data_IF_175510871161
#
_entry.id   IF_175510871161
#
_cell.length_a   1.000
_cell.length_b   1.000
_cell.length_c   1.000
_cell.angle_alpha   90.00
_cell.angle_beta   90.00
_cell.angle_gamma   90.00
#
_symmetry.space_group_name_H-M   'P 1'
#
loop_
_entity.id
_entity.type
_entity.pdbx_description
1 polymer ?
#
# COMPACT_ATOMS: atom_id res chain seq x y z
N UNK A 1 86.39 6.70 23.04
CA UNK A 1 85.75 5.49 23.20
C UNK A 1 84.63 5.40 22.78
N UNK A 2 84.56 5.64 21.40
CA UNK A 2 84.17 4.52 20.23
C UNK A 2 83.13 3.83 20.19
N UNK A 3 82.16 4.25 19.20
CA UNK A 3 82.25 4.06 17.56
C UNK A 3 80.73 4.04 17.42
N UNK A 4 80.41 5.01 16.05
CA UNK A 4 80.20 5.09 14.68
C UNK A 4 79.70 3.60 14.12
N UNK A 5 77.88 4.06 13.83
CA UNK A 5 77.69 4.98 12.81
C UNK A 5 78.16 3.95 11.29
N UNK A 6 76.92 3.88 10.38
CA UNK A 6 76.61 3.42 9.10
C UNK A 6 76.47 2.17 8.36
N UNK A 7 75.14 3.05 7.49
CA UNK A 7 74.55 1.86 6.27
C UNK A 7 75.39 1.65 5.10
N UNK A 8 74.88 0.61 4.49
CA UNK A 8 74.17 0.25 3.32
C UNK A 8 74.29 -0.66 2.71
N UNK A 9 73.24 -0.91 1.88
CA UNK A 9 73.86 -2.17 0.36
C UNK A 9 72.54 -2.63 -0.19
N UNK A 10 71.97 -2.37 -1.44
CA UNK A 10 71.92 -3.32 -2.43
C UNK A 10 71.51 -4.42 -2.30
N UNK A 11 70.48 -5.08 -2.85
CA UNK A 11 69.89 -4.62 -4.57
C UNK A 11 69.86 -6.08 -5.16
N UNK A 12 69.26 -6.80 -5.66
CA UNK A 12 68.98 -7.40 -6.64
C UNK A 12 67.25 -7.70 -6.64
N UNK A 13 66.76 -7.58 -7.41
CA UNK A 13 65.56 -8.19 -8.24
C UNK A 13 66.14 -9.54 -8.92
N UNK A 14 65.61 -10.73 -9.18
CA UNK A 14 65.26 -10.97 -10.81
C UNK A 14 63.59 -11.29 -11.24
N UNK A 15 63.43 -10.41 -12.05
CA UNK A 15 62.70 -10.79 -13.61
C UNK A 15 62.10 -12.77 -13.80
N UNK A 16 60.87 -12.29 -14.24
CA UNK A 16 59.39 -13.03 -14.74
C UNK A 16 59.77 -14.23 -15.35
N UNK A 17 58.94 -15.19 -15.41
CA UNK A 17 58.53 -16.60 -16.00
C UNK A 17 57.08 -16.92 -15.31
N UNK A 18 56.09 -16.59 -16.01
CA UNK A 18 55.57 -17.23 -17.59
C UNK A 18 55.27 -18.75 -17.23
N UNK A 19 53.48 -18.85 -17.12
CA UNK A 19 52.75 -20.06 -17.61
C UNK A 19 53.03 -21.55 -16.81
N UNK A 20 51.45 -21.74 -16.73
CA UNK A 20 50.80 -23.19 -16.68
C UNK A 20 50.07 -23.07 -15.78
N UNK A 21 48.90 -23.96 -16.66
CA UNK A 21 47.61 -23.87 -15.47
C UNK A 21 48.01 -25.90 -14.70
N UNK A 22 47.26 -25.65 -13.66
CA UNK A 22 47.03 -27.01 -13.25
C UNK A 22 45.92 -26.91 -11.80
N UNK A 23 45.00 -26.98 -12.08
CA UNK A 23 43.97 -27.28 -11.19
C UNK A 23 44.01 -27.92 -9.84
N UNK A 24 43.48 -27.83 -8.92
CA UNK A 24 43.18 -28.11 -7.54
C UNK A 24 42.10 -27.29 -6.90
N UNK A 25 40.89 -28.69 -6.50
CA UNK A 25 39.80 -28.16 -5.85
C UNK A 25 40.15 -28.32 -4.20
N UNK A 26 39.83 -27.36 -3.54
CA UNK A 26 39.35 -27.23 -2.38
C UNK A 26 38.41 -26.47 -1.94
N UNK A 27 37.27 -26.85 -1.44
CA UNK A 27 35.68 -27.05 -0.91
C UNK A 27 35.86 -26.33 0.14
N UNK A 28 35.12 -25.38 0.38
CA UNK A 28 34.65 -24.06 1.82
C UNK A 28 33.48 -24.05 1.30
N UNK A 29 32.51 -24.76 1.79
CA UNK A 29 31.00 -24.92 2.11
C UNK A 29 30.74 -23.69 2.87
N UNK A 30 30.93 -22.25 2.11
CA UNK A 30 29.99 -21.56 3.07
C UNK A 30 28.57 -21.43 3.71
N UNK A 31 28.10 -21.77 4.35
CA UNK A 31 26.68 -22.00 4.89
C UNK A 31 25.72 -21.08 4.82
N UNK A 32 24.41 -21.09 4.15
CA UNK A 32 23.42 -21.30 3.73
C UNK A 32 23.40 -19.93 4.86
N UNK A 33 23.09 -18.44 5.01
CA UNK A 33 22.53 -17.58 5.90
C UNK A 33 21.08 -18.41 6.18
N UNK A 34 20.26 -18.61 6.89
CA UNK A 34 19.05 -18.87 6.94
C UNK A 34 17.85 -18.16 7.06
N UNK A 35 17.29 -18.10 5.74
CA UNK A 35 16.15 -17.23 6.06
C UNK A 35 15.32 -17.40 7.52
N UNK A 36 15.52 -16.76 8.52
CA UNK A 36 14.24 -16.75 9.96
C UNK A 36 13.32 -16.29 8.92
N UNK A 37 12.07 -17.42 8.57
CA UNK A 37 10.69 -16.78 8.56
C UNK A 37 10.36 -16.82 10.54
N UNK A 38 10.19 -15.51 11.07
CA UNK A 38 9.56 -15.28 11.90
C UNK A 38 8.09 -15.36 11.99
N UNK A 39 7.43 -16.52 12.29
CA UNK A 39 6.16 -16.95 12.11
C UNK A 39 5.30 -15.53 13.28
N UNK A 40 4.78 -15.14 12.69
CA UNK A 40 4.24 -13.64 13.69
C UNK A 40 3.12 -14.67 14.34
N UNK A 41 3.06 -14.99 15.38
CA UNK A 41 1.41 -15.56 15.80
C UNK A 41 0.02 -14.51 15.04
N UNK A 42 -1.25 -14.83 14.86
CA UNK A 42 -2.17 -14.37 14.97
C UNK A 42 -2.41 -13.89 16.74
N UNK A 43 -2.79 -12.32 16.55
CA UNK A 43 -3.62 -11.59 17.69
C UNK A 43 -4.79 -12.44 18.44
N UNK A 44 -4.94 -13.48 19.36
CA UNK A 44 -6.00 -13.92 20.13
C UNK A 44 -6.53 -12.68 20.65
N UNK A 45 -7.88 -12.51 20.09
CA UNK A 45 -8.66 -11.83 21.38
C UNK A 45 -8.83 -12.30 22.52
N UNK A 46 -8.35 -11.43 23.88
CA UNK A 46 -8.77 -11.95 25.17
C UNK A 46 -9.70 -10.91 25.34
N UNK A 47 -11.23 -11.75 25.88
CA UNK A 47 -12.13 -11.27 26.54
C UNK A 47 -11.85 -11.18 27.76
N UNK A 48 -12.12 -10.89 29.23
CA UNK A 48 -12.31 -11.45 30.55
C UNK A 48 -13.22 -10.69 31.05
N UNK A 49 -13.90 -11.41 32.02
CA UNK A 49 -15.65 -10.82 31.77
C UNK A 49 -15.34 -10.44 33.16
N UNK A 50 -17.23 -10.13 33.43
CA UNK A 50 -17.84 -10.08 34.71
C UNK A 50 -18.85 -8.87 34.86
N UNK A 51 -20.25 -9.01 34.95
CA UNK A 51 -21.00 -9.44 36.27
C UNK A 51 -22.74 -9.34 35.85
N UNK A 52 -22.91 -9.58 36.64
CA UNK A 52 -24.11 -10.40 36.65
C UNK A 52 -25.47 -9.32 37.33
N UNK A 53 -26.77 -9.60 36.57
CA UNK A 53 -28.28 -9.90 36.86
C UNK A 53 -29.22 -8.05 37.26
N UNK A 54 -30.62 -8.83 37.44
CA UNK A 54 -31.26 -10.14 37.24
C UNK A 54 -32.47 -9.52 36.21
N UNK A 55 -33.23 -10.94 36.06
CA UNK A 55 -34.40 -11.31 35.78
C UNK A 55 -35.23 -10.44 36.18
N UNK A 56 -36.21 -10.90 34.99
CA UNK A 56 -37.90 -10.58 34.88
C UNK A 56 -38.23 -11.42 34.60
N UNK A 57 -39.36 -12.31 34.78
CA UNK A 57 -40.44 -13.33 34.49
C UNK A 57 -41.25 -12.61 34.00
N UNK A 58 -42.68 -13.80 32.97
CA UNK A 58 -43.95 -13.12 32.46
C UNK A 58 -44.18 -13.35 30.95
N UNK A 59 -44.31 -14.57 31.08
CA UNK A 59 -44.57 -15.25 29.21
C UNK A 59 -46.73 -15.36 29.76
N UNK A 60 -47.21 -14.82 28.83
CA UNK A 60 -48.59 -14.75 28.32
C UNK A 60 -49.16 -14.58 27.07
N UNK A 61 -49.24 -15.54 26.29
CA UNK A 61 -50.38 -16.18 25.38
C UNK A 61 -50.68 -14.89 24.21
N UNK A 62 -50.37 -15.90 22.71
CA UNK A 62 -52.02 -16.41 22.26
C UNK A 62 -51.98 -15.20 20.43
N UNK A 63 -52.54 -15.99 19.45
CA UNK A 63 -52.62 -15.59 19.00
C UNK A 63 -52.04 -15.45 17.04
N UNK A 64 -51.95 -16.51 16.41
CA UNK A 64 -51.85 -16.35 14.97
C UNK A 64 -53.51 -16.71 14.50
N UNK A 65 -54.07 -16.15 13.54
CA UNK A 65 -53.50 -16.18 12.08
C UNK A 65 -53.99 -15.06 10.86
N UNK A 66 -53.28 -15.27 9.22
CA UNK A 66 -53.72 -14.68 8.45
C UNK A 66 -53.01 -13.89 7.24
N UNK A 67 -52.41 -14.36 6.53
CA UNK A 67 -51.87 -13.95 5.49
C UNK A 67 -53.03 -13.46 4.70
N UNK A 68 -52.71 -11.95 4.18
CA UNK A 68 -53.38 -11.59 3.15
C UNK A 68 -51.66 -10.65 2.46
N UNK A 69 -52.95 -10.56 0.65
CA UNK A 69 -51.79 -10.49 -0.21
C UNK A 69 -51.75 -8.38 -0.09
N UNK A 70 -50.55 -8.26 -0.92
CA UNK A 70 -50.43 -6.95 -1.11
C UNK A 70 -51.40 -6.06 -2.65
N UNK A 71 -52.42 -5.04 -2.14
CA UNK A 71 -53.45 -4.56 -3.05
C UNK A 71 -52.35 -3.18 -4.45
N UNK A 72 -53.00 -3.54 -5.56
CA UNK A 72 -51.99 -2.86 -6.44
C UNK A 72 -52.17 -1.31 -6.68
N UNK A 73 -51.37 -0.41 -7.32
CA UNK A 73 -51.49 0.60 -7.48
C UNK A 73 -52.20 1.54 -8.39
N UNK A 74 -53.06 3.01 -8.44
CA UNK A 74 -53.64 3.54 -9.09
C UNK A 74 -52.75 3.58 -10.10
N UNK A 75 -53.73 4.61 -11.58
CA UNK A 75 -52.95 4.67 -12.77
C UNK A 75 -53.64 6.36 -13.05
N UNK A 76 -52.89 7.21 -13.83
CA UNK A 76 -52.38 8.14 -13.94
C UNK A 76 -53.42 9.29 -14.56
N UNK A 77 -53.12 10.55 -14.51
CA UNK A 77 -53.77 11.73 -15.60
C UNK A 77 -52.77 12.64 -16.27
N UNK A 78 -53.24 13.09 -17.41
CA UNK A 78 -52.42 13.94 -18.44
C UNK A 78 -52.35 15.40 -18.10
N UNK A 79 -51.24 15.78 -18.66
CA UNK A 79 -50.75 17.21 -19.36
C UNK A 79 -51.91 18.27 -19.15
N UNK A 80 -50.81 19.72 -19.36
CA UNK A 80 -51.37 20.72 -19.02
C UNK A 80 -49.39 21.34 -19.83
N UNK A 81 -49.48 21.86 -21.07
CA UNK A 81 -48.81 22.69 -22.08
C UNK A 81 -48.84 24.18 -22.35
N UNK A 82 -47.77 24.86 -21.37
CA UNK A 82 -47.94 26.31 -22.05
C UNK A 82 -46.25 26.73 -21.99
N UNK A 83 -46.12 27.03 -22.79
CA UNK A 83 -44.58 27.44 -23.30
C UNK A 83 -44.05 29.02 -22.78
N UNK A 84 -42.63 28.96 -22.22
CA UNK A 84 -41.60 29.52 -22.65
C UNK A 84 -41.64 31.44 -22.35
N UNK A 85 -40.41 31.69 -21.84
CA UNK A 85 -39.26 31.81 -22.65
C UNK A 85 -37.95 31.70 -21.89
N UNK A 86 -36.73 31.44 -21.90
CA UNK A 86 -35.99 31.92 -22.40
C UNK A 86 -34.53 32.31 -20.95
N UNK A 87 -33.89 31.03 -20.97
CA UNK A 87 -32.36 31.26 -20.58
C UNK A 87 -31.27 30.58 -21.45
N UNK A 88 -30.25 30.78 -21.73
CA UNK A 88 -29.77 30.68 -22.76
C UNK A 88 -28.42 29.28 -22.21
N UNK A 89 -27.97 28.48 -23.40
CA UNK A 89 -27.71 26.98 -23.18
C UNK A 89 -26.48 27.44 -22.79
N UNK A 90 -25.94 26.68 -21.34
CA UNK A 90 -24.49 26.70 -21.27
C UNK A 90 -24.93 24.52 -21.69
N UNK A 91 -23.99 24.68 -23.11
CA UNK A 91 -23.85 23.12 -23.40
C UNK A 91 -23.22 22.28 -22.39
N UNK A 92 -23.27 21.04 -21.96
CA UNK A 92 -22.91 20.29 -21.43
C UNK A 92 -21.62 20.00 -21.52
N UNK A 93 -20.09 20.40 -20.80
CA UNK A 93 -18.91 20.61 -21.27
C UNK A 93 -18.74 18.68 -22.07
N UNK A 94 -18.08 18.92 -22.72
CA UNK A 94 -17.56 17.21 -23.62
C UNK A 94 -16.44 16.84 -23.00
N UNK A 95 -16.98 15.93 -22.52
CA UNK A 95 -15.73 15.11 -21.69
C UNK A 95 -14.72 14.62 -22.79
N UNK A 96 -14.25 14.91 -23.69
CA UNK A 96 -13.51 14.70 -25.18
C UNK A 96 -12.25 15.00 -24.87
N UNK A 97 -11.81 15.19 -23.58
CA UNK A 97 -10.37 14.97 -23.58
C UNK A 97 -10.29 13.38 -23.81
N UNK A 98 -10.30 12.66 -25.24
CA UNK A 98 -9.91 11.38 -25.98
C UNK A 98 -8.30 11.53 -25.92
N UNK A 99 -7.99 10.83 -24.60
CA UNK A 99 -6.13 10.45 -24.64
C UNK A 99 -6.05 10.19 -26.10
N UNK A 100 -4.66 11.00 -26.57
CA UNK A 100 -4.16 10.15 -27.91
C UNK A 100 -3.78 8.80 -27.66
N UNK A 101 -4.50 7.89 -28.16
CA UNK A 101 -4.05 6.55 -27.84
C UNK A 101 -2.27 6.26 -27.79
N UNK A 102 -1.89 6.00 -27.35
CA UNK A 102 -0.48 5.70 -27.49
C UNK A 102 0.73 6.90 -26.54
N UNK A 103 0.28 8.10 -25.85
CA UNK A 103 0.74 8.62 -25.13
C UNK A 103 1.06 7.64 -23.99
N UNK A 104 2.34 7.53 -23.05
CA UNK A 104 1.88 6.91 -21.66
C UNK A 104 1.17 7.92 -20.91
N UNK A 105 0.74 6.69 -20.30
CA UNK A 105 0.34 7.28 -18.81
C UNK A 105 1.01 7.98 -18.17
N UNK A 106 0.98 9.32 -17.59
CA UNK A 106 1.54 10.41 -17.19
C UNK A 106 1.52 10.32 -15.43
N UNK A 107 2.29 10.37 -14.74
CA UNK A 107 2.44 10.17 -13.46
C UNK A 107 1.22 11.04 -12.74
N UNK A 108 0.84 11.94 -13.19
CA UNK A 108 -0.37 12.82 -13.56
C UNK A 108 -1.74 12.36 -13.48
N UNK A 109 -1.72 11.46 -14.28
CA UNK A 109 -2.60 10.78 -15.39
C UNK A 109 -3.34 9.98 -14.33
N UNK A 110 -2.04 9.01 -13.53
CA UNK A 110 -1.93 7.91 -12.82
C UNK A 110 -3.11 8.44 -11.46
N UNK A 111 -2.33 9.82 -10.82
CA UNK A 111 -2.73 10.57 -9.85
C UNK A 111 -4.24 10.91 -9.98
N UNK A 112 -4.59 11.17 -10.78
CA UNK A 112 -6.06 11.54 -11.23
C UNK A 112 -7.13 10.30 -11.41
N UNK A 113 -6.55 9.27 -11.92
CA UNK A 113 -7.53 8.05 -11.87
C UNK A 113 -7.71 7.67 -10.35
N UNK A 114 -6.32 7.34 -9.64
CA UNK A 114 -6.52 6.61 -7.91
C UNK A 114 -7.43 7.62 -7.51
N UNK A 115 -7.26 9.36 -7.36
CA UNK A 115 -8.08 10.27 -6.78
C UNK A 115 -9.78 10.12 -7.14
N UNK A 116 -9.66 9.64 -8.46
CA UNK A 116 -11.30 9.95 -8.84
C UNK A 116 -12.03 8.58 -8.32
N UNK A 117 -11.33 7.28 -8.67
CA UNK A 117 -11.47 6.26 -8.13
C UNK A 117 -12.23 6.23 -6.83
N UNK A 118 -10.73 6.44 -5.99
CA UNK A 118 -10.70 6.61 -4.77
C UNK A 118 -10.23 4.80 -4.15
N UNK A 119 -10.52 4.50 -2.77
CA UNK A 119 -9.37 3.52 -2.55
C UNK A 119 -10.01 1.91 -2.40
N UNK A 120 -10.94 2.01 -2.93
CA UNK A 120 -11.60 0.39 -3.07
C UNK A 120 -11.18 -0.13 -4.24
N UNK A 121 -11.06 -1.57 -4.11
CA UNK A 121 -10.50 -2.58 -5.66
C UNK A 121 -11.79 -2.44 -6.37
N UNK A 122 -13.31 -2.54 -5.82
CA UNK A 122 -14.33 -2.58 -6.77
C UNK A 122 -14.15 -1.24 -7.80
N UNK A 123 -13.95 0.52 -7.76
CA UNK A 123 -13.80 1.50 -7.88
C UNK A 123 -12.59 1.36 -8.61
N UNK A 124 -11.56 1.01 -8.30
CA UNK A 124 -10.38 0.80 -8.99
C UNK A 124 -10.34 0.18 -10.21
N UNK A 125 -10.83 -1.05 -10.40
CA UNK A 125 -11.12 -2.11 -11.34
C UNK A 125 -12.50 -1.26 -12.42
N UNK A 126 -13.51 -0.74 -12.16
CA UNK A 126 -14.37 -0.39 -12.79
C UNK A 126 -13.65 1.06 -13.85
N UNK A 127 -12.46 1.95 -12.85
CA UNK A 127 -12.08 2.60 -13.68
C UNK A 127 -10.97 1.98 -15.08
N UNK A 128 -10.43 0.83 -14.25
CA UNK A 128 -9.38 0.49 -15.08
C UNK A 128 -9.86 -0.65 -16.50
N UNK A 129 -11.43 -1.11 -16.68
CA UNK A 129 -12.26 -1.57 -17.04
C UNK A 129 -12.57 -0.88 -18.32
N UNK A 130 -12.50 0.28 -18.34
CA UNK A 130 -12.87 1.42 -19.15
C UNK A 130 -11.47 1.63 -19.81
N UNK A 131 -10.27 1.23 -19.93
CA UNK A 131 -9.20 1.90 -20.57
C UNK A 131 -8.62 0.29 -21.31
N UNK A 132 -7.89 1.23 -22.31
CA UNK A 132 -6.70 0.05 -23.24
C UNK A 132 -6.28 -0.66 -22.49
N UNK A 133 -5.54 -1.66 -22.93
CA UNK A 133 -4.67 -2.67 -22.11
C UNK A 133 -2.61 -1.72 -21.83
N UNK A 134 -2.58 -1.03 -22.52
CA UNK A 134 -1.44 -0.16 -22.93
C UNK A 134 -1.24 0.70 -21.51
N UNK A 135 -2.87 1.32 -21.27
CA UNK A 135 -2.94 1.83 -20.19
C UNK A 135 -3.14 1.39 -18.88
N UNK A 136 -3.56 0.23 -18.79
CA UNK A 136 -3.86 -0.30 -17.91
C UNK A 136 -2.66 -0.91 -17.23
N UNK A 137 -1.44 -1.41 -17.96
CA UNK A 137 0.32 -1.92 -17.84
C UNK A 137 0.59 -0.33 -17.28
N UNK A 138 0.60 0.61 -17.77
CA UNK A 138 1.63 2.00 -17.34
C UNK A 138 0.58 2.51 -16.00
N UNK A 139 -0.61 2.26 -15.56
CA UNK A 139 -0.93 2.51 -14.35
C UNK A 139 -0.43 1.26 -13.70
N UNK A 140 -0.47 -0.10 -13.67
CA UNK A 140 0.14 -0.65 -13.29
C UNK A 140 1.49 -0.40 -12.27
N UNK A 141 2.57 -0.14 -13.86
CA UNK A 141 4.08 0.06 -13.20
C UNK A 141 3.84 1.39 -12.78
N UNK A 142 2.75 2.67 -12.24
CA UNK A 142 3.66 3.87 -11.75
C UNK A 142 2.67 3.52 -10.44
N UNK A 143 1.91 2.57 -10.36
CA UNK A 143 1.25 1.72 -8.49
C UNK A 143 2.44 1.56 -8.00
N UNK A 144 3.11 0.37 -8.87
CA UNK A 144 4.06 -0.28 -7.67
C UNK A 144 5.49 0.36 -7.44
N UNK A 145 5.61 1.74 -8.42
CA UNK A 145 6.56 2.10 -8.29
C UNK A 145 6.22 3.42 -6.85
N UNK A 146 5.19 3.78 -7.19
CA UNK A 146 4.97 4.83 -5.69
C UNK A 146 4.68 3.64 -4.60
N UNK A 147 4.25 2.30 -5.08
CA UNK A 147 4.38 1.82 -3.58
C UNK A 147 5.84 1.72 -3.14
N UNK A 148 6.57 1.25 -4.17
CA UNK A 148 8.10 1.32 -3.92
C UNK A 148 8.76 2.43 -3.20
N UNK A 149 8.34 3.53 -4.00
CA UNK A 149 8.78 5.04 -3.11
C UNK A 149 8.31 4.66 -1.61
N UNK A 150 6.82 4.83 -1.73
CA UNK A 150 6.86 4.72 0.01
C UNK A 150 7.35 3.38 1.22
N UNK A 151 8.48 2.78 0.44
CA UNK A 151 9.24 1.62 1.03
C UNK A 151 10.18 2.40 2.06
N UNK A 152 10.32 2.96 2.93
CA UNK A 152 10.97 3.95 3.85
C UNK A 152 10.51 3.55 5.42
N UNK A 153 11.79 3.63 6.10
CA UNK A 153 11.70 3.23 7.78
C UNK A 153 11.04 3.77 8.55
N UNK A 154 10.87 5.20 7.92
CA UNK A 154 9.93 6.42 8.80
C UNK A 154 8.81 6.09 8.39
N UNK A 155 8.17 6.13 7.67
CA UNK A 155 6.67 5.28 6.90
C UNK A 155 6.16 4.42 7.36
N UNK A 156 7.02 3.22 7.44
CA UNK A 156 7.19 2.13 8.36
C UNK A 156 6.74 2.33 10.29
N UNK A 157 7.47 3.28 10.40
CA UNK A 157 7.08 3.43 12.24
C UNK A 157 6.02 4.45 12.21
N UNK A 158 5.71 5.07 11.41
CA UNK A 158 4.50 5.55 11.45
C UNK A 158 3.33 4.61 11.29
N UNK A 159 3.29 3.89 10.17
CA UNK A 159 2.14 2.63 9.96
C UNK A 159 2.17 1.65 11.61
N UNK A 160 2.97 1.19 11.67
CA UNK A 160 3.84 0.47 13.23
C UNK A 160 3.10 1.32 14.33
N UNK A 161 2.94 2.58 14.33
CA UNK A 161 2.68 2.78 15.46
C UNK A 161 0.83 3.15 15.30
N UNK A 162 0.42 3.31 13.83
CA UNK A 162 -0.38 3.29 13.89
C UNK A 162 -1.82 2.18 13.59
N UNK A 163 -1.32 0.88 13.47
CA UNK A 163 -1.92 -0.51 13.90
C UNK A 163 -1.38 -1.14 14.51
N UNK A 164 -0.86 -0.82 15.81
CA UNK A 164 -0.45 -1.79 16.76
C UNK A 164 0.63 -2.55 16.21
N UNK A 165 1.92 -2.56 15.86
CA UNK A 165 2.98 -3.59 15.26
C UNK A 165 2.34 -3.69 13.75
N UNK A 166 3.20 -3.84 12.93
CA UNK A 166 3.39 -4.36 11.35
C UNK A 166 4.58 -5.21 10.96
N UNK A 167 3.90 -6.73 10.37
CA UNK A 167 5.19 -7.40 9.67
C UNK A 167 5.61 -6.90 8.20
N UNK A 168 6.41 -7.48 7.48
CA UNK A 168 6.48 -6.74 5.84
C UNK A 168 5.13 -6.89 4.62
N UNK A 169 4.98 -7.82 5.12
CA UNK A 169 3.68 -8.33 4.73
C UNK A 169 2.28 -6.93 4.78
N UNK A 170 2.05 -6.73 6.58
CA UNK A 170 0.88 -5.76 6.40
C UNK A 170 1.66 -4.07 6.05
N UNK A 171 3.08 -3.90 6.14
CA UNK A 171 3.43 -2.85 5.70
C UNK A 171 3.26 -2.91 4.10
N UNK A 172 3.19 -3.74 3.33
CA UNK A 172 3.40 -3.95 1.88
C UNK A 172 1.48 -3.01 1.78
N UNK A 173 0.82 -4.26 2.64
CA UNK A 173 -0.45 -3.91 2.36
C UNK A 173 -0.76 -2.40 2.75
N UNK A 174 -0.27 -1.36 4.06
CA UNK A 174 0.11 -0.17 3.74
C UNK A 174 0.55 0.53 3.24
N UNK A 175 1.79 0.32 2.36
CA UNK A 175 2.02 1.34 1.34
C UNK A 175 0.72 1.16 0.34
N UNK A 176 0.16 -0.37 -0.11
CA UNK A 176 -0.80 0.17 -1.17
C UNK A 176 -2.17 1.12 -0.80
N UNK A 177 -2.25 0.83 0.66
CA UNK A 177 -3.37 1.95 1.14
C UNK A 177 -2.77 3.15 0.89
N UNK A 178 -1.79 3.84 1.46
CA UNK A 178 -1.29 4.68 1.60
C UNK A 178 -1.39 5.40 0.20
N UNK A 179 -0.98 4.73 -0.92
CA UNK A 179 -0.84 5.30 -2.49
C UNK A 179 -2.25 5.68 -2.68
N UNK A 180 -3.20 4.65 -2.52
CA UNK A 180 -5.08 5.04 -2.66
C UNK A 180 -5.27 6.00 -1.94
N UNK A 181 -4.23 6.89 -1.06
CA UNK A 181 -5.00 7.96 -0.28
C UNK A 181 -4.63 9.13 -1.13
N UNK A 182 -4.07 9.51 -2.36
CA UNK A 182 -3.78 10.21 -3.42
C UNK A 182 -2.44 10.26 -3.05
N UNK A 183 -2.21 11.39 -4.10
CA UNK A 183 -0.46 12.04 -4.35
C UNK A 183 -0.44 13.11 -3.19
N UNK A 184 -1.21 13.85 -2.73
CA UNK A 184 -0.82 14.78 -1.20
C UNK A 184 -0.98 13.94 0.06
N UNK A 185 -1.03 12.85 0.15
CA UNK A 185 -0.82 11.91 1.55
C UNK A 185 0.39 11.11 1.46
N UNK A 186 0.56 10.41 0.53
CA UNK A 186 2.05 10.03 -0.13
C UNK A 186 3.39 11.19 0.09
N UNK A 187 3.16 12.20 -0.30
CA UNK A 187 4.28 12.75 -0.09
C UNK A 187 3.96 13.84 0.91
N UNK A 188 3.04 14.07 1.84
CA UNK A 188 3.32 14.50 3.32
C UNK A 188 3.52 13.36 3.84
N UNK A 189 3.16 11.78 3.91
CA UNK A 189 3.76 10.80 5.01
C UNK A 189 5.62 10.58 4.58
N UNK A 190 5.52 10.75 3.49
CA UNK A 190 7.17 10.54 3.19
C UNK A 190 8.01 11.44 3.69
N UNK A 191 7.48 12.72 3.44
CA UNK A 191 8.07 14.23 3.97
C UNK A 191 8.37 13.90 5.59
N UNK A 192 7.10 13.66 5.87
CA UNK A 192 6.94 13.69 7.49
C UNK A 192 6.10 12.77 7.67
N UNK A 193 6.16 11.48 8.53
CA UNK A 193 5.58 10.14 8.67
C UNK A 193 4.46 10.66 9.88
N UNK A 194 5.02 11.44 10.92
CA UNK A 194 3.94 11.94 11.94
C UNK A 194 2.35 12.60 10.90
N UNK A 195 2.31 13.12 9.50
CA UNK A 195 1.54 12.99 8.89
C UNK A 195 0.21 12.67 8.96
N UNK A 196 0.68 11.30 8.87
CA UNK A 196 0.12 9.65 8.50
C UNK A 196 -2.09 10.63 9.92
N UNK A 197 -1.02 11.29 10.99
CA UNK A 197 -2.14 11.28 12.17
C UNK A 197 -3.01 12.53 11.29
N UNK A 198 -3.31 13.51 10.41
CA UNK A 198 -3.99 13.98 9.57
C UNK A 198 -4.73 13.31 8.67
N UNK A 199 -4.82 11.93 8.29
CA UNK A 199 -5.52 10.99 7.54
C UNK A 199 -6.97 10.11 8.05
N UNK A 200 -7.68 9.98 7.33
CA UNK A 200 -8.82 9.24 8.28
C UNK A 200 -8.64 7.69 7.39
N UNK A 201 -8.42 6.89 8.71
CA UNK A 201 -8.39 5.80 8.45
C UNK A 201 -9.27 5.01 9.42
N UNK A 202 -9.50 3.42 8.94
CA UNK A 202 -10.17 2.83 9.98
C UNK A 202 -9.13 1.47 10.09
N UNK A 203 -8.89 0.78 11.55
CA UNK A 203 -8.01 -0.26 11.53
C UNK A 203 -8.09 -1.51 10.00
N UNK A 204 -9.36 -2.27 9.91
CA UNK A 204 -9.90 -3.01 8.92
C UNK A 204 -9.09 -2.30 7.38
N UNK A 205 -9.12 -1.15 6.90
CA UNK A 205 -9.07 -0.41 5.78
C UNK A 205 -7.47 -0.91 5.49
N UNK A 206 -6.24 -1.29 6.29
CA UNK A 206 -5.13 -1.83 6.20
C UNK A 206 -4.53 -3.39 5.80
N UNK A 207 -4.91 -3.67 6.43
CA UNK A 207 -5.33 -5.74 6.40
C UNK A 207 -5.79 -5.91 5.17
N UNK A 208 -6.61 -5.09 3.95
CA UNK A 208 -6.98 -5.79 3.00
C UNK A 208 -6.99 -4.96 1.41
N UNK A 209 -5.66 -3.84 1.94
CA UNK A 209 -5.43 -3.04 0.84
C UNK A 209 -4.19 -3.72 0.00
N UNK A 210 -3.73 -5.10 -0.04
CA UNK A 210 -3.19 -6.38 -0.95
C UNK A 210 -4.18 -6.23 -2.55
N UNK A 211 -5.45 -6.53 -2.40
CA UNK A 211 -6.24 -6.73 -3.07
C UNK A 211 -6.18 -5.11 -4.17
N UNK A 212 -5.85 -3.64 -3.55
CA UNK A 212 -5.93 -2.82 -4.40
C UNK A 212 -4.33 -2.92 -5.72
N UNK A 213 -3.07 -4.04 -4.66
CA UNK A 213 -2.54 -4.19 -5.83
C UNK A 213 -2.72 -5.31 -7.37
N UNK A 214 -3.29 -6.01 -6.86
CA UNK A 214 -3.80 -7.05 -7.76
C UNK A 214 -4.68 -6.38 -8.87
N UNK A 215 -5.43 -5.33 -8.55
CA UNK A 215 -6.57 -5.23 -9.75
C UNK A 215 -6.17 -5.07 -10.81
N UNK A 216 -5.07 -4.48 -11.03
CA UNK A 216 -4.37 -3.89 -12.45
C UNK A 216 -3.98 -5.65 -13.30
N UNK A 217 -3.88 -6.34 -12.45
CA UNK A 217 -3.21 -7.33 -12.61
C UNK A 217 -4.47 -8.51 -13.46
N UNK A 218 -5.38 -8.32 -12.80
CA UNK A 218 -6.40 -9.27 -12.80
C UNK A 218 -7.27 -8.49 -13.91
N UNK A 219 -7.33 -7.06 -13.85
CA UNK A 219 -8.12 -6.57 -15.27
C UNK A 219 -7.35 -7.60 -16.47
N UNK A 220 -5.71 -7.04 -16.89
CA UNK A 220 -5.06 -7.47 -17.80
C UNK A 220 -5.38 -9.18 -18.49
N UNK A 221 -5.19 -9.89 -16.70
CA UNK A 221 -5.70 -11.33 -16.78
C UNK A 221 -7.02 -11.48 -17.68
N UNK A 222 -8.21 -11.44 -17.37
CA UNK A 222 -9.31 -11.77 -17.50
C UNK A 222 -10.01 -11.04 -19.11
N UNK A 223 -8.68 -10.17 -19.57
CA UNK A 223 -8.97 -10.15 -21.03
C UNK A 223 -8.00 -10.81 -22.20
N UNK A 224 -7.21 -11.65 -20.94
CA UNK A 224 -6.30 -12.42 -22.05
C UNK A 224 -4.81 -12.04 -22.08
N UNK A 225 -4.29 -10.60 -21.71
CA UNK A 225 -3.31 -10.12 -21.82
C UNK A 225 -2.16 -10.61 -20.47
N UNK A 226 -0.83 -10.87 -21.12
CA UNK A 226 0.54 -11.41 -20.13
C UNK A 226 0.81 -10.18 -19.29
N UNK A 227 0.62 -10.03 -18.04
CA UNK A 227 1.18 -9.18 -17.30
C UNK A 227 2.80 -9.00 -17.41
N UNK A 228 2.99 -8.09 -17.79
CA UNK A 228 4.86 -7.62 -18.08
C UNK A 228 5.08 -7.25 -16.66
N UNK A 229 6.57 -8.42 -16.59
CA UNK A 229 7.37 -7.53 -15.26
C UNK A 229 7.64 -5.86 -15.42
N UNK A 230 8.18 -5.54 -14.41
CA UNK A 230 8.66 -4.26 -14.17
C UNK A 230 9.55 -3.84 -13.62
N UNK A 231 10.27 -5.50 -12.94
CA UNK A 231 11.84 -4.82 -12.17
C UNK A 231 11.75 -4.17 -10.82
N UNK A 232 10.32 -4.02 -10.65
CA UNK A 232 9.90 -3.74 -9.56
C UNK A 232 9.97 -4.64 -8.15
N UNK A 233 11.07 -4.71 -7.22
CA UNK A 233 10.67 -5.33 -5.62
C UNK A 233 10.15 -4.51 -4.76
N UNK A 234 9.16 -4.86 -4.66
CA UNK A 234 7.94 -4.76 -3.32
C UNK A 234 8.81 -5.07 -1.78
N UNK A 235 9.66 -5.95 -1.64
CA UNK A 235 10.04 -6.45 -0.29
C UNK A 235 12.01 -5.77 -0.59
N UNK A 236 12.00 -5.44 -1.35
CA UNK A 236 13.46 -4.64 -1.63
C UNK A 236 13.41 -3.70 0.14
N UNK A 237 15.15 -3.62 0.63
CA UNK A 237 15.44 -2.83 2.29
C UNK A 237 14.47 -1.60 1.62
N UNK A 238 13.71 -1.18 3.21
CA UNK A 238 13.20 -0.35 3.15
C UNK A 238 14.39 1.06 2.87
N UNK A 239 14.24 1.94 2.83
CA UNK A 239 15.10 3.35 2.74
C UNK A 239 14.75 3.81 4.06
N UNK A 240 15.86 4.83 4.44
CA UNK A 240 15.94 5.90 5.67
C UNK A 240 16.60 5.18 6.70
N UNK A 241 16.01 5.65 7.89
CA UNK A 241 16.93 4.50 9.51
C UNK A 241 15.93 4.17 9.76
N UNK A 242 16.03 2.54 10.12
CA UNK A 242 15.51 1.61 10.98
C UNK A 242 15.17 2.40 12.75
N UNK A 243 13.67 2.06 12.67
CA UNK A 243 13.32 2.76 14.04
C UNK A 243 13.51 1.75 14.71
N UNK A 244 13.53 2.01 16.70
CA UNK A 244 13.33 1.07 17.49
C UNK A 244 12.09 0.99 17.72
N UNK A 245 11.51 -0.43 17.51
CA UNK A 245 10.35 -0.70 17.68
C UNK A 245 9.78 -0.87 18.90
N UNK A 246 10.38 -1.21 19.94
CA UNK A 246 10.39 -1.56 21.38
C UNK A 246 10.12 -0.39 22.57
N UNK A 247 11.34 1.27 21.54
CA UNK A 247 11.31 1.88 22.34
C UNK A 247 10.25 2.87 22.12
N UNK A 248 8.90 3.23 23.19
CA UNK A 248 7.84 4.09 23.29
C UNK A 248 8.64 5.71 23.04
N UNK A 249 9.53 5.92 24.01
CA UNK A 249 9.94 7.55 23.99
C UNK A 249 10.33 7.91 22.87
N UNK A 250 10.87 6.92 21.61
CA UNK A 250 11.37 7.24 20.30
C UNK A 250 9.96 7.83 19.66
N UNK A 251 9.13 6.92 20.32
CA UNK A 251 7.40 7.01 19.30
C UNK A 251 7.09 8.52 19.56
N UNK A 252 7.26 8.64 21.05
CA UNK A 252 6.32 10.03 21.56
C UNK A 252 7.08 11.15 21.22
N UNK A 253 8.28 11.37 21.20
CA UNK A 253 9.49 12.41 20.45
C UNK A 253 9.30 12.54 19.04
N UNK A 254 9.21 11.24 18.31
CA UNK A 254 9.45 11.59 16.41
C UNK A 254 7.89 11.48 15.78
N UNK A 255 6.92 10.50 16.51
CA UNK A 255 5.71 10.79 16.22
C UNK A 255 4.93 11.32 16.88
N UNK A 256 4.95 12.59 17.45
CA UNK A 256 3.88 13.22 18.44
C UNK A 256 2.58 13.47 18.40
N UNK A 257 2.01 13.42 17.14
CA UNK A 257 0.76 13.73 16.56
C UNK A 257 0.15 12.52 16.42
N UNK A 258 0.63 11.05 15.65
CA UNK A 258 0.30 9.66 15.92
C UNK A 258 0.34 9.57 17.52
N UNK A 259 1.41 9.57 18.43
CA UNK A 259 1.69 9.01 19.32
C UNK A 259 0.21 9.22 20.58
N UNK A 260 -0.51 10.68 20.10
CA UNK A 260 -1.15 11.37 21.10
C UNK A 260 -2.87 11.07 20.41
N UNK A 261 -2.69 10.56 19.18
CA UNK A 261 -3.49 9.87 18.39
C UNK A 261 -4.18 8.25 18.94
N UNK A 262 -3.19 7.98 18.56
CA UNK A 262 -3.06 6.09 19.38
C UNK A 262 -3.33 5.98 20.86
N UNK A 263 -3.75 6.98 21.85
CA UNK A 263 -3.56 6.71 23.22
C UNK A 263 -1.95 6.45 24.07
N UNK A 264 -1.31 6.35 23.46
CA UNK A 264 -0.03 6.89 23.77
C UNK A 264 0.67 5.02 24.15
N UNK A 265 -0.08 4.41 23.22
CA UNK A 265 -0.03 2.52 23.48
C UNK A 265 0.47 2.33 24.55
#
# INVERSE_FOLDING_TARGET
MAGAQLADGLGAEPVRGAGGRELAAAGGARAAGGLRLRRVLRAAHRRAAGLAGPVLDGGHRAGLPGRAAPRPAPPGAAADQRAAPGHAGRAPADPGVRRSYGDPVTEDAFWELVETAGPTPDRVRAALEGLPDDEVVAFRALLRAQVARANDWGVWAAGYLAHGGMSDDSFLDFRFWLVHQGRAAVDAVLAEPDALAGLSWTDEEFEHAEDLGYVADEVLTARGTSVPADGVSLFADPTGEEFPEEDRAWFAEHLPRLWARSGGL
#
